data_IF_574782861822
#
_entry.id   IF_574782861822
#
_cell.length_a   1.000
_cell.length_b   1.000
_cell.length_c   1.000
_cell.angle_alpha   90.00
_cell.angle_beta   90.00
_cell.angle_gamma   90.00
#
_symmetry.space_group_name_H-M   'P 1'
#
loop_
_entity.id
_entity.type
_entity.pdbx_description
1 polymer ?
#
# COMPACT_ATOMS: atom_id res chain seq x y z
N UNK A 1 17.20 -0.89 -5.69
CA UNK A 1 15.97 -0.49 -6.16
C UNK A 1 15.70 -0.20 -4.59
N UNK A 2 14.91 1.23 -4.78
CA UNK A 2 14.29 2.29 -3.27
C UNK A 2 13.07 1.03 -3.11
N UNK A 3 13.03 0.97 -1.98
CA UNK A 3 11.55 0.53 -1.53
C UNK A 3 11.05 1.48 -0.52
N UNK A 4 9.68 1.55 -1.46
CA UNK A 4 8.55 2.61 -0.13
C UNK A 4 7.47 2.18 0.60
N UNK A 5 7.17 2.72 1.67
CA UNK A 5 6.20 2.07 2.22
C UNK A 5 5.23 2.87 2.27
N UNK A 6 3.91 2.86 1.95
CA UNK A 6 3.14 3.46 2.21
C UNK A 6 2.23 3.22 3.10
N UNK A 7 1.39 4.09 4.52
CA UNK A 7 1.02 3.97 5.36
C UNK A 7 -0.29 4.16 4.78
N UNK A 8 -1.51 3.10 5.01
CA UNK A 8 -2.66 2.90 4.21
C UNK A 8 -3.79 3.07 5.01
N UNK A 9 -4.43 3.79 5.28
CA UNK A 9 -5.53 3.97 6.20
C UNK A 9 -6.91 3.29 5.22
N UNK A 10 -8.11 4.38 5.42
CA UNK A 10 -9.49 4.16 5.06
C UNK A 10 -8.86 4.80 3.72
N UNK A 11 -9.71 4.82 3.01
CA UNK A 11 -10.16 5.28 1.14
C UNK A 11 -9.07 4.66 -0.04
N UNK A 12 -9.19 5.24 -1.11
CA UNK A 12 -8.24 4.70 -1.94
C UNK A 12 -6.93 5.61 -2.51
N UNK A 13 -6.43 6.91 -1.92
CA UNK A 13 -5.57 7.56 -2.46
C UNK A 13 -3.97 7.01 -2.03
N UNK A 14 -3.92 5.88 -0.85
CA UNK A 14 -3.07 5.20 -0.87
C UNK A 14 -2.38 4.33 -1.68
N UNK A 15 -3.57 3.94 -2.02
CA UNK A 15 -3.59 2.87 -3.28
C UNK A 15 -3.26 3.14 -4.71
N UNK A 16 -3.65 4.63 -4.73
CA UNK A 16 -3.61 5.07 -6.09
C UNK A 16 -2.13 5.27 -6.26
N UNK A 17 -1.59 5.77 -5.23
CA UNK A 17 0.08 6.70 -5.12
C UNK A 17 0.67 5.52 -5.19
N UNK A 18 0.49 4.30 -4.19
CA UNK A 18 1.03 2.77 -4.56
C UNK A 18 1.32 2.45 -6.26
N UNK A 19 0.17 2.34 -6.59
CA UNK A 19 0.49 2.00 -8.08
C UNK A 19 1.01 2.96 -8.97
N UNK A 20 0.68 4.59 -8.68
CA UNK A 20 1.74 5.13 -9.58
C UNK A 20 3.10 5.06 -9.62
N UNK A 21 3.48 4.58 -8.71
CA UNK A 21 5.13 4.65 -7.73
C UNK A 21 5.26 3.15 -8.48
N UNK A 22 4.29 1.92 -8.82
CA UNK A 22 4.77 0.14 -8.81
C UNK A 22 4.84 0.62 -10.63
N UNK A 23 4.37 1.65 -11.28
CA UNK A 23 4.75 1.30 -12.57
C UNK A 23 5.99 2.43 -13.33
N UNK A 24 6.51 2.80 -12.20
CA UNK A 24 7.39 4.47 -12.04
C UNK A 24 8.91 2.88 -12.13
N UNK A 25 8.73 1.78 -11.93
CA UNK A 25 9.05 0.47 -11.45
C UNK A 25 10.21 0.67 -9.31
N UNK A 26 8.82 1.12 -8.95
CA UNK A 26 9.82 1.56 -7.44
C UNK A 26 9.12 0.60 -6.84
N UNK A 27 9.78 -0.72 -5.71
CA UNK A 27 9.54 -1.58 -4.90
C UNK A 27 8.35 -0.93 -3.55
N UNK A 28 6.91 -1.24 -3.69
CA UNK A 28 6.32 -0.63 -2.98
C UNK A 28 5.69 -1.77 -1.70
N UNK A 29 5.61 -1.39 -0.27
CA UNK A 29 5.07 -1.94 0.68
C UNK A 29 4.07 -1.51 1.12
N UNK A 30 2.61 -1.60 1.41
CA UNK A 30 1.39 -0.91 1.92
C UNK A 30 1.91 -1.34 3.31
N UNK A 31 1.23 -0.99 4.29
CA UNK A 31 1.19 -0.58 5.16
C UNK A 31 -0.10 -0.24 5.91
N UNK A 32 -0.90 -0.98 5.64
CA UNK A 32 -2.51 -1.46 6.18
C UNK A 32 -2.80 -1.60 7.77
N UNK A 33 -3.59 -0.24 8.09
CA UNK A 33 -3.83 0.27 9.53
C UNK A 33 -5.03 -0.94 10.07
N UNK A 34 -4.32 -1.47 11.02
CA UNK A 34 -5.89 -2.57 10.79
C UNK A 34 -7.10 -1.91 12.01
N UNK A 35 -8.02 -2.89 10.99
CA UNK A 35 -9.52 -2.24 11.15
C UNK A 35 -10.02 -0.93 10.21
N UNK A 36 -8.80 0.00 10.25
CA UNK A 36 -8.91 1.17 8.95
C UNK A 36 -8.70 0.99 7.52
N UNK A 37 -8.25 0.01 6.93
CA UNK A 37 -7.41 -0.07 5.73
C UNK A 37 -8.54 -1.49 5.31
N UNK A 38 -8.85 -1.67 4.02
CA UNK A 38 -9.44 -2.42 3.06
C UNK A 38 -8.39 -3.41 2.81
N UNK A 39 -7.95 -4.52 3.15
CA UNK A 39 -6.91 -5.37 2.92
C UNK A 39 -6.96 -6.11 1.43
N UNK A 40 -8.40 -6.25 1.43
CA UNK A 40 -8.23 -7.05 -0.15
C UNK A 40 -8.05 -6.09 -1.34
N UNK A 41 -8.27 -4.75 -0.85
CA UNK A 41 -7.51 -3.97 -1.95
C UNK A 41 -5.99 -4.16 -2.49
N UNK A 42 -5.76 -4.58 -1.11
CA UNK A 42 -4.16 -4.80 -1.48
C UNK A 42 -3.64 -5.95 -1.50
N UNK A 43 -4.38 -7.08 -1.90
CA UNK A 43 -4.26 -8.53 -1.70
C UNK A 43 -3.24 -8.81 -2.77
N UNK A 44 -2.98 -8.38 -3.74
CA UNK A 44 -2.20 -8.35 -5.10
C UNK A 44 -1.24 -7.78 -5.03
N UNK A 45 -0.87 -6.70 -4.00
CA UNK A 45 0.45 -6.21 -3.67
C UNK A 45 0.75 -6.68 -2.34
N UNK A 46 2.51 -6.08 -1.99
CA UNK A 46 3.58 -6.47 -0.46
C UNK A 46 2.70 -5.47 0.14
N UNK A 47 1.95 -6.05 1.57
CA UNK A 47 1.66 -5.40 2.50
C UNK A 47 1.75 -5.74 3.45
N UNK A 48 1.74 -5.32 4.72
CA UNK A 48 1.91 -5.68 5.88
C UNK A 48 0.86 -5.24 6.81
N UNK A 49 -0.20 -5.90 7.73
CA UNK A 49 -1.43 -4.97 8.53
C UNK A 49 -0.52 -4.30 9.82
N UNK A 50 -0.56 -3.44 10.34
CA UNK A 50 -0.01 -2.85 11.26
C UNK A 50 -1.55 -2.50 12.15
N UNK A 51 -0.99 -2.50 13.13
CA UNK A 51 -2.04 -1.45 14.54
C UNK A 51 -1.67 -0.11 14.64
#
# INVERSE_FOLDING_TARGET
>A
MNKIGIISGNGDLPLCIGKNLINKNYNVCFFCIKNFANTDKYKNFENVEIE
#
